data_IF_799664296741
#
_entry.id   IF_799664296741
#
_cell.length_a   1.000
_cell.length_b   1.000
_cell.length_c   1.000
_cell.angle_alpha   90.00
_cell.angle_beta   90.00
_cell.angle_gamma   90.00
#
_symmetry.space_group_name_H-M   'P 1'
#
loop_
_entity.id
_entity.type
_entity.pdbx_description
1 polymer ?
#
# COMPACT_ATOMS: atom_id res chain seq x y z
N UNK A 1 22.74 -7.84 13.78
CA UNK A 1 21.18 -7.35 14.45
C UNK A 1 20.59 -6.70 13.47
N UNK A 2 19.43 -7.53 13.10
CA UNK A 2 18.54 -6.17 11.66
C UNK A 2 17.36 -5.81 12.75
N UNK A 3 17.73 -3.98 12.61
CA UNK A 3 16.95 -3.48 13.02
C UNK A 3 15.51 -3.43 12.58
N UNK A 4 14.64 -3.98 13.69
CA UNK A 4 13.54 -4.30 13.81
C UNK A 4 12.84 -2.75 12.97
N UNK A 5 12.08 -2.47 12.20
CA UNK A 5 11.62 -1.52 11.83
C UNK A 5 10.26 -0.92 13.45
N UNK A 6 10.54 0.05 13.80
CA UNK A 6 9.59 0.72 14.76
C UNK A 6 8.82 1.67 13.94
N UNK A 7 7.49 1.29 14.64
CA UNK A 7 6.05 2.00 13.46
C UNK A 7 5.15 2.79 14.81
N UNK A 8 4.50 3.59 14.16
CA UNK A 8 3.05 4.26 14.69
C UNK A 8 2.11 3.58 13.67
N UNK A 9 0.64 3.20 14.23
CA UNK A 9 -0.74 3.05 13.79
C UNK A 9 -1.23 3.79 14.25
N UNK A 10 -2.12 4.27 12.97
CA UNK A 10 -2.97 5.73 12.69
C UNK A 10 -3.67 4.90 12.41
N UNK A 11 -5.58 5.21 12.61
CA UNK A 11 -6.99 5.15 12.57
C UNK A 11 -7.84 6.72 12.52
N UNK A 12 -8.57 6.71 12.46
CA UNK A 12 -9.69 7.40 12.28
C UNK A 12 -10.65 6.47 12.18
N UNK A 13 -11.67 6.85 13.62
CA UNK A 13 -13.32 6.36 13.31
C UNK A 13 -13.75 7.73 12.60
N UNK A 14 -14.89 6.93 11.95
CA UNK A 14 -15.96 8.08 10.77
C UNK A 14 -17.05 7.09 10.09
N UNK A 15 -18.10 8.16 10.23
CA UNK A 15 -19.24 7.53 9.89
C UNK A 15 -20.43 6.71 10.61
N UNK A 16 -20.78 5.66 10.41
CA UNK A 16 -21.60 4.75 11.72
C UNK A 16 -20.40 3.81 11.76
N UNK A 17 -19.40 3.74 12.21
CA UNK A 17 -18.58 2.51 12.57
C UNK A 17 -18.77 2.85 14.03
N UNK A 18 -18.97 1.31 14.33
CA UNK A 18 -18.77 1.71 15.72
C UNK A 18 -17.16 1.59 16.38
N UNK A 19 -16.89 1.60 17.64
CA UNK A 19 -15.82 1.51 18.33
C UNK A 19 -15.25 -0.01 18.38
N UNK A 20 -16.18 -0.48 18.90
CA UNK A 20 -15.78 -2.38 18.78
C UNK A 20 -15.24 -2.62 17.59
N UNK A 21 -15.32 -2.28 16.46
CA UNK A 21 -15.15 -2.60 14.96
C UNK A 21 -13.74 -2.03 14.58
N UNK A 22 -13.59 -0.38 15.01
CA UNK A 22 -12.44 -0.14 14.54
C UNK A 22 -11.88 -0.57 15.43
N UNK A 23 -11.63 -1.18 17.08
CA UNK A 23 -10.62 -1.71 17.66
C UNK A 23 -10.32 -2.45 17.01
N UNK A 24 -11.44 -3.56 16.22
CA UNK A 24 -11.18 -4.71 15.62
C UNK A 24 -10.07 -4.64 14.78
N UNK A 25 -10.49 -3.46 13.95
CA UNK A 25 -9.63 -3.28 12.77
C UNK A 25 -8.34 -2.68 12.60
N UNK A 26 -7.99 -2.13 14.00
CA UNK A 26 -6.21 -2.02 14.68
C UNK A 26 -5.70 -2.80 15.36
N UNK A 27 -6.15 -3.63 15.52
CA UNK A 27 -5.73 -4.83 16.17
C UNK A 27 -5.47 -5.80 15.14
N UNK A 28 -6.27 -5.85 13.99
CA UNK A 28 -5.89 -6.30 13.00
C UNK A 28 -4.98 -5.67 12.21
N UNK A 29 -4.73 -4.42 12.27
CA UNK A 29 -3.80 -4.01 11.48
C UNK A 29 -2.28 -4.28 12.47
N UNK A 30 -2.07 -4.26 13.85
CA UNK A 30 -1.21 -4.48 14.33
C UNK A 30 -0.50 -5.98 14.27
N UNK A 31 -1.40 -6.79 14.08
CA UNK A 31 -1.04 -8.49 13.87
C UNK A 31 -0.76 -8.07 12.25
N UNK A 32 -0.57 -7.22 11.40
CA UNK A 32 -0.27 -7.47 10.27
C UNK A 32 1.09 -6.47 10.36
N UNK A 33 1.60 -5.58 11.11
CA UNK A 33 2.51 -4.64 11.34
C UNK A 33 3.60 -6.01 11.84
N UNK A 34 3.39 -6.61 12.72
CA UNK A 34 3.63 -7.86 13.66
C UNK A 34 4.27 -8.81 12.20
N UNK A 35 3.47 -9.39 12.00
CA UNK A 35 3.52 -10.23 10.43
C UNK A 35 4.67 -9.78 9.30
N UNK A 36 4.49 -8.50 9.34
CA UNK A 36 5.75 -8.09 8.53
C UNK A 36 7.46 -7.67 8.99
N UNK A 37 6.90 -7.63 10.31
CA UNK A 37 8.49 -7.90 11.12
C UNK A 37 8.62 -5.98 12.07
N UNK A 38 7.49 -5.83 11.73
CA UNK A 38 7.77 -4.34 12.45
C UNK A 38 7.09 -4.37 14.12
N UNK A 39 7.98 -3.67 14.80
CA UNK A 39 7.87 -2.90 16.46
C UNK A 39 6.73 -2.10 15.95
N UNK A 40 5.75 -2.07 16.75
CA UNK A 40 4.30 -0.99 17.03
C UNK A 40 4.69 -0.25 18.02
N UNK A 41 4.86 0.72 18.23
CA UNK A 41 5.54 1.25 19.48
C UNK A 41 4.36 2.08 19.96
N UNK A 42 3.38 2.60 19.06
CA UNK A 42 2.16 3.51 19.65
C UNK A 42 1.34 3.56 18.65
N UNK A 43 -0.24 3.57 19.34
CA UNK A 43 -1.80 3.93 18.33
C UNK A 43 -2.12 4.84 18.19
N UNK A 44 -1.99 5.53 17.18
CA UNK A 44 -3.00 6.63 17.39
C UNK A 44 -4.40 6.88 16.83
N UNK A 45 -5.07 7.57 17.33
CA UNK A 45 -6.45 7.55 16.78
C UNK A 45 -7.66 8.70 16.91
N UNK A 46 -8.40 9.16 16.20
CA UNK A 46 -9.11 10.42 16.00
C UNK A 46 -10.41 9.86 15.60
N UNK A 47 -11.38 10.58 16.67
CA UNK A 47 -12.82 10.02 15.87
C UNK A 47 -13.15 11.95 14.70
N UNK A 48 -13.88 11.28 13.59
CA UNK A 48 -14.17 12.47 13.12
C UNK A 48 -15.34 12.39 12.40
N UNK A 49 -16.01 12.82 11.65
CA UNK A 49 -17.24 12.75 11.08
C UNK A 49 -16.77 12.62 9.32
N UNK A 50 -15.78 12.09 8.52
CA UNK A 50 -15.20 12.19 7.66
C UNK A 50 -13.36 12.07 7.70
N UNK A 51 -12.86 11.56 7.00
CA UNK A 51 -11.24 11.00 6.93
C UNK A 51 -11.11 12.92 7.05
N UNK A 52 -9.83 13.42 7.03
CA UNK A 52 -9.16 14.81 6.15
C UNK A 52 -8.66 14.57 4.63
N UNK A 53 -8.81 15.16 3.91
CA UNK A 53 -9.46 15.36 2.38
C UNK A 53 -7.48 15.20 2.30
N UNK A 54 -7.22 16.16 2.84
CA UNK A 54 -5.70 16.45 2.86
C UNK A 54 -4.52 15.59 3.23
N UNK A 55 -4.97 15.08 4.70
CA UNK A 55 -3.88 14.39 5.56
C UNK A 55 -4.42 13.26 5.93
N UNK A 56 -5.50 12.45 5.77
CA UNK A 56 -6.43 11.71 6.60
C UNK A 56 -6.91 11.87 8.27
N UNK A 57 -5.70 12.03 9.06
CA UNK A 57 -6.11 13.08 10.47
C UNK A 57 -6.15 14.38 9.92
N UNK A 58 -6.92 14.97 11.28
CA UNK A 58 -6.72 16.31 11.07
C UNK A 58 -5.02 16.93 11.39
N UNK A 59 -4.84 18.33 11.52
CA UNK A 59 -4.02 19.05 11.55
C UNK A 59 -3.49 19.15 12.89
N UNK A 60 -3.90 18.95 14.08
CA UNK A 60 -3.87 19.28 15.47
C UNK A 60 -3.38 17.47 15.58
N UNK A 61 -3.88 16.25 15.53
CA UNK A 61 -3.49 15.54 15.57
C UNK A 61 -2.46 14.85 14.48
N UNK A 62 -2.13 15.61 13.34
CA UNK A 62 -1.22 15.27 12.74
C UNK A 62 0.13 15.90 13.60
N UNK A 63 0.35 17.31 13.70
CA UNK A 63 1.26 17.23 14.65
C UNK A 63 1.96 16.80 15.47
N UNK A 64 0.67 16.53 16.45
CA UNK A 64 0.78 15.22 18.03
C UNK A 64 1.76 14.43 17.41
N UNK A 65 1.07 13.37 16.25
CA UNK A 65 1.75 12.36 15.74
C UNK A 65 3.31 12.44 15.46
N UNK A 66 3.78 13.74 14.65
CA UNK A 66 5.01 14.23 14.29
C UNK A 66 5.82 14.55 15.32
N UNK A 67 5.30 15.26 16.34
CA UNK A 67 5.98 15.24 17.58
C UNK A 67 6.73 14.03 18.46
N UNK A 68 5.26 12.81 18.89
CA UNK A 68 5.45 12.07 19.00
C UNK A 68 6.39 11.46 18.08
N UNK A 69 6.67 11.39 16.69
CA UNK A 69 7.26 10.13 16.19
C UNK A 69 8.97 10.94 15.76
N UNK A 70 9.12 12.04 16.35
CA UNK A 70 10.37 12.68 16.47
C UNK A 70 11.24 12.12 17.85
N UNK A 71 10.31 12.24 18.88
CA UNK A 71 10.64 11.81 20.25
C UNK A 71 11.18 10.65 20.18
N UNK A 72 10.47 9.71 19.93
CA UNK A 72 10.58 8.34 19.65
C UNK A 72 11.23 7.52 18.59
N UNK A 73 12.06 8.42 17.90
CA UNK A 73 12.82 7.96 16.31
C UNK A 73 12.16 7.35 15.56
N UNK A 74 11.21 7.30 15.14
CA UNK A 74 9.78 6.46 14.26
C UNK A 74 9.61 7.38 12.92
N UNK A 75 10.43 6.67 11.80
CA UNK A 75 10.36 6.61 10.87
C UNK A 75 9.28 6.26 10.09
N UNK A 76 8.19 5.35 9.80
CA UNK A 76 7.17 5.24 9.67
C UNK A 76 5.85 5.39 10.08
N UNK A 77 4.74 5.49 9.82
CA UNK A 77 3.46 5.70 9.86
C UNK A 77 2.47 4.57 9.09
N UNK A 78 2.32 3.57 9.38
CA UNK A 78 1.41 2.80 9.05
C UNK A 78 -0.44 3.23 9.43
N UNK A 79 -0.98 3.41 8.41
CA UNK A 79 -2.67 3.66 8.20
C UNK A 79 -3.45 2.77 8.28
N UNK A 80 -4.39 2.68 8.98
CA UNK A 80 -5.57 1.44 9.02
C UNK A 80 -6.53 1.26 7.94
N UNK A 81 -6.23 2.83 6.86
CA UNK A 81 -7.08 2.48 5.73
C UNK A 81 -6.47 3.16 4.10
N UNK A 82 -6.69 2.66 3.27
CA UNK A 82 -5.81 3.34 2.46
C UNK A 82 -5.90 4.84 2.02
N UNK A 83 -4.76 5.15 1.82
CA UNK A 83 -4.61 6.11 1.27
C UNK A 83 -4.89 7.18 0.26
N UNK A 84 -5.18 8.03 -0.20
CA UNK A 84 -5.00 9.00 -1.71
C UNK A 84 -3.65 9.31 -1.92
N UNK A 85 -3.07 9.25 -3.25
CA UNK A 85 -1.47 9.97 -3.37
C UNK A 85 -1.43 11.19 -2.99
N UNK A 86 -2.31 12.27 -2.49
CA UNK A 86 -2.04 13.64 -1.96
C UNK A 86 -2.17 13.54 -0.22
N UNK A 87 -2.92 12.20 0.03
CA UNK A 87 -2.49 12.05 1.69
C UNK A 87 -1.67 11.58 2.00
N UNK A 88 -0.89 10.45 1.16
CA UNK A 88 0.24 10.09 1.73
C UNK A 88 1.28 11.16 1.37
N UNK A 89 1.21 12.03 0.30
CA UNK A 89 2.54 13.12 0.24
C UNK A 89 2.74 13.71 1.10
N UNK A 90 1.36 14.56 1.34
CA UNK A 90 1.51 15.26 2.43
C UNK A 90 1.36 15.08 3.94
N UNK A 91 0.77 13.75 4.36
CA UNK A 91 1.44 13.24 5.80
C UNK A 91 2.97 13.49 4.98
N UNK A 92 3.74 12.47 4.46
CA UNK A 92 5.10 12.34 4.37
C UNK A 92 5.95 13.54 4.47
N UNK A 93 5.58 14.76 3.39
CA UNK A 93 6.37 16.35 3.41
C UNK A 93 5.94 17.08 5.36
N UNK A 94 5.09 16.73 5.69
CA UNK A 94 4.72 17.57 6.89
C UNK A 94 5.46 16.41 7.91
N UNK A 95 5.30 15.36 8.05
CA UNK A 95 5.99 14.27 8.79
C UNK A 95 7.47 14.40 8.88
N UNK A 96 8.11 13.86 8.04
CA UNK A 96 9.29 13.40 7.68
C UNK A 96 8.94 11.94 7.55
N UNK A 97 7.96 11.64 7.69
CA UNK A 97 7.94 10.20 7.89
C UNK A 97 7.73 9.10 5.91
N UNK A 98 8.54 8.14 6.50
CA UNK A 98 7.67 7.21 5.49
C UNK A 98 6.01 7.10 5.90
N UNK A 99 5.25 6.57 4.78
CA UNK A 99 3.60 6.36 4.85
C UNK A 99 3.44 5.18 4.35
N UNK A 100 3.33 4.60 4.68
CA UNK A 100 2.55 2.83 4.55
C UNK A 100 1.14 3.26 4.76
N UNK A 101 -0.19 2.63 4.17
CA UNK A 101 -1.13 2.31 3.67
C UNK A 101 -1.18 0.75 4.21
N UNK A 102 -2.80 0.32 4.68
CA UNK A 102 -3.22 -1.05 4.63
C UNK A 102 -3.27 -1.71 3.98
N UNK A 103 -3.27 -1.26 2.24
CA UNK A 103 -3.06 -2.16 1.45
C UNK A 103 -1.66 -2.30 0.95
N UNK A 104 -0.56 -1.30 1.39
CA UNK A 104 1.10 -1.48 0.93
C UNK A 104 1.00 -2.60 1.98
N UNK A 105 0.49 -2.43 3.23
CA UNK A 105 1.49 -3.51 4.25
C UNK A 105 1.07 -5.09 3.62
N UNK A 106 -0.51 -5.13 3.59
CA UNK A 106 -0.63 -6.59 3.01
C UNK A 106 0.58 -7.11 1.59
N UNK A 107 0.24 -6.23 1.06
CA UNK A 107 1.38 -6.80 -0.68
C UNK A 107 2.70 -7.39 0.00
N UNK A 108 3.42 -5.93 1.12
CA UNK A 108 4.86 -6.75 1.39
C UNK A 108 4.79 -8.27 1.84
N UNK A 109 3.68 -8.39 3.44
CA UNK A 109 3.74 -9.36 3.56
C UNK A 109 3.35 -10.49 2.71
N UNK A 110 2.84 -10.31 1.47
CA UNK A 110 2.05 -11.36 0.53
C UNK A 110 3.72 -11.02 -0.36
N UNK A 111 4.68 -10.60 -0.59
CA UNK A 111 5.46 -10.54 -1.14
C UNK A 111 6.44 -11.22 -0.21
N UNK A 112 6.72 -11.08 0.87
CA UNK A 112 7.86 -11.99 1.29
C UNK A 112 7.35 -13.61 2.18
N UNK A 113 5.51 -13.71 1.67
CA UNK A 113 5.12 -15.43 2.15
C UNK A 113 5.48 -15.79 0.79
N UNK A 114 5.26 -15.72 -0.36
CA UNK A 114 5.07 -15.76 -1.77
C UNK A 114 6.19 -16.77 -1.99
N UNK A 115 6.16 -17.96 -1.94
CA UNK A 115 7.40 -19.29 -2.62
C UNK A 115 7.13 -19.68 -3.44
N UNK A 116 5.73 -19.98 -4.23
CA UNK A 116 5.99 -20.35 -5.58
C UNK A 116 5.63 -19.36 -6.63
N UNK A 117 5.87 -19.65 -7.98
CA UNK A 117 5.95 -19.09 -9.07
C UNK A 117 5.14 -18.59 -9.15
N UNK A 118 3.53 -18.89 -8.78
CA UNK A 118 2.68 -18.50 -9.47
C UNK A 118 1.87 -17.70 -8.59
N UNK A 119 2.65 -17.91 -7.01
CA UNK A 119 2.66 -16.53 -5.96
C UNK A 119 3.27 -15.10 -6.20
N UNK A 120 4.56 -15.93 -6.64
CA UNK A 120 5.48 -14.62 -6.84
C UNK A 120 4.53 -13.42 -7.90
N UNK A 121 4.13 -14.31 -9.10
CA UNK A 121 3.47 -13.50 -9.76
C UNK A 121 1.99 -13.32 -9.46
N UNK A 122 1.59 -13.42 -9.16
CA UNK A 122 0.32 -12.55 -8.51
C UNK A 122 0.59 -11.16 -7.82
N UNK A 123 1.90 -11.39 -6.83
CA UNK A 123 1.80 -10.50 -6.06
C UNK A 123 2.63 -9.43 -6.54
N UNK A 124 3.49 -9.87 -7.07
CA UNK A 124 4.19 -8.51 -8.20
C UNK A 124 2.99 -7.98 -9.09
N UNK A 125 2.03 -8.94 -9.96
CA UNK A 125 0.51 -8.12 -10.33
C UNK A 125 0.22 -7.30 -9.68
N UNK A 126 -0.21 -7.51 -8.42
CA UNK A 126 -0.92 -6.75 -7.31
C UNK A 126 -0.01 -5.39 -7.19
N UNK A 127 1.13 -5.93 -7.06
CA UNK A 127 2.06 -4.49 -6.45
C UNK A 127 1.58 -3.75 -7.72
N UNK A 128 2.01 -4.11 -8.95
CA UNK A 128 2.34 -2.83 -10.36
C UNK A 128 0.36 -2.31 -10.20
N UNK A 129 -0.20 -3.42 -9.66
CA UNK A 129 -1.74 -2.39 -10.28
C UNK A 129 -1.66 -1.60 -8.96
N UNK A 130 -1.39 -1.92 -7.88
CA UNK A 130 -1.49 -0.49 -6.60
C UNK A 130 -0.56 0.44 -7.23
N UNK A 131 0.57 0.34 -7.20
CA UNK A 131 1.36 1.57 -7.86
C UNK A 131 0.85 2.13 -8.98
N UNK A 132 0.20 2.09 -9.92
CA UNK A 132 -0.10 2.26 -11.08
C UNK A 132 -1.60 3.15 -10.49
N UNK A 133 -2.62 2.54 -9.69
CA UNK A 133 -3.35 3.95 -9.08
C UNK A 133 -2.76 4.78 -8.10
N UNK A 134 -1.34 4.87 -8.06
CA UNK A 134 -0.79 6.07 -6.89
C UNK A 134 0.13 6.52 -7.82
N UNK A 135 0.46 6.42 -9.12
CA UNK A 135 1.10 7.63 -10.17
C UNK A 135 0.33 8.76 -10.46
N UNK A 136 -1.15 8.90 -10.11
CA UNK A 136 -2.11 10.18 -10.61
C UNK A 136 -2.15 11.44 -10.47
N UNK A 137 -1.08 11.45 -8.96
CA UNK A 137 -1.25 12.89 -8.23
C UNK A 137 0.43 13.32 -8.28
N UNK A 138 1.52 12.30 -8.19
CA UNK A 138 2.57 12.30 -7.98
C UNK A 138 3.48 13.34 -8.86
N UNK A 139 2.59 13.48 -9.89
CA UNK A 139 4.21 14.41 -10.79
C UNK A 139 3.08 15.88 -11.25
N UNK A 140 1.96 16.37 -10.51
CA UNK A 140 1.59 17.55 -10.38
C UNK A 140 2.47 18.71 -10.59
N UNK A 141 3.39 18.77 -10.36
CA UNK A 141 4.84 19.68 -9.52
C UNK A 141 5.88 19.52 -10.58
N UNK A 142 5.94 18.06 -11.09
CA UNK A 142 7.01 17.79 -12.27
C UNK A 142 6.61 18.71 -13.21
N UNK A 143 5.29 18.85 -13.92
CA UNK A 143 5.04 19.36 -14.86
C UNK A 143 5.37 20.93 -14.86
N UNK A 144 4.90 21.46 -13.60
CA UNK A 144 5.46 22.75 -13.60
C UNK A 144 6.80 23.66 -13.46
N UNK A 145 7.98 22.35 -13.18
CA UNK A 145 9.16 22.95 -12.79
C UNK A 145 9.92 22.70 -14.42
N UNK A 146 9.56 21.83 -15.14
CA UNK A 146 9.68 21.42 -16.56
C UNK A 146 8.95 22.68 -17.93
N UNK A 147 8.36 23.96 -17.27
CA UNK A 147 7.41 24.81 -17.62
C UNK A 147 8.04 25.87 -18.45
N UNK A 148 9.57 25.95 -17.84
CA UNK A 148 10.50 27.32 -18.51
C UNK A 148 11.44 26.57 -19.61
N UNK A 149 10.82 27.37 -21.05
CA UNK A 149 12.03 27.34 -22.27
C UNK A 149 12.49 25.98 -23.04
N UNK A 150 11.38 25.54 -24.19
CA UNK A 150 12.33 24.90 -24.96
C UNK A 150 12.11 23.64 -25.23
N UNK A 151 11.29 22.85 -24.80
CA UNK A 151 11.42 21.55 -25.08
C UNK A 151 10.46 21.15 -26.38
N UNK A 152 11.51 20.84 -27.63
CA UNK A 152 10.18 20.39 -28.90
C UNK A 152 10.90 18.81 -28.63
N UNK A 153 10.57 18.18 -27.17
CA UNK A 153 10.61 16.77 -27.91
C UNK A 153 9.52 15.90 -28.07
N UNK A 154 9.70 14.85 -28.23
CA UNK A 154 8.80 13.74 -28.45
C UNK A 154 7.06 13.72 -27.64
N UNK A 155 6.34 14.34 -27.77
CA UNK A 155 4.95 15.12 -27.21
C UNK A 155 4.38 14.02 -25.59
N UNK A 156 5.18 13.10 -25.35
CA UNK A 156 4.56 11.78 -24.69
C UNK A 156 5.30 12.21 -23.24
N UNK A 157 4.48 12.62 -22.25
CA UNK A 157 5.05 12.96 -21.09
C UNK A 157 5.39 11.68 -20.34
N UNK A 158 6.26 11.82 -19.21
CA UNK A 158 7.01 10.59 -18.71
C UNK A 158 6.16 10.31 -17.73
N UNK A 159 5.31 10.56 -17.21
CA UNK A 159 3.98 10.00 -16.85
C UNK A 159 3.45 8.62 -17.36
N UNK A 160 3.23 9.50 -19.03
CA UNK A 160 2.57 8.34 -20.18
C UNK A 160 2.96 7.22 -20.08
N UNK A 161 4.82 7.37 -20.78
CA UNK A 161 5.91 6.45 -20.51
C UNK A 161 5.94 5.22 -19.74
N UNK A 162 5.94 6.27 -17.54
CA UNK A 162 6.00 4.90 -16.77
C UNK A 162 4.40 4.34 -16.74
N UNK A 163 3.46 5.03 -17.25
CA UNK A 163 2.06 4.40 -17.19
C UNK A 163 1.54 3.14 -18.55
N UNK A 164 2.32 3.52 -19.67
CA UNK A 164 2.86 2.38 -20.77
C UNK A 164 3.32 1.15 -19.58
N UNK A 165 4.42 1.61 -19.30
CA UNK A 165 5.77 0.69 -18.88
C UNK A 165 4.73 -0.58 -17.56
N UNK A 166 4.41 0.04 -16.93
CA UNK A 166 3.66 -1.06 -16.44
C UNK A 166 2.32 -1.39 -16.71
N UNK A 167 1.36 -1.07 -17.70
CA UNK A 167 0.55 -1.61 -18.62
C UNK A 167 1.30 -2.67 -19.02
N UNK A 168 2.14 -2.80 -19.89
CA UNK A 168 2.79 -4.11 -20.84
C UNK A 168 3.04 -4.75 -19.72
N UNK A 169 3.79 -4.12 -18.53
CA UNK A 169 3.98 -5.75 -17.56
C UNK A 169 3.07 -6.34 -17.33
N UNK A 170 2.08 -5.62 -16.87
CA UNK A 170 0.83 -6.32 -16.16
C UNK A 170 0.04 -6.72 -17.29
N UNK A 171 0.29 -7.01 -18.69
CA UNK A 171 -0.25 -7.33 -19.40
C UNK A 171 0.67 -9.21 -19.93
N UNK A 172 1.72 -8.89 -19.61
CA UNK A 172 2.90 -9.88 -19.80
C UNK A 172 2.70 -10.88 -18.29
N UNK A 173 2.65 -10.16 -17.34
CA UNK A 173 2.19 -10.85 -15.96
C UNK A 173 0.73 -11.80 -15.97
N UNK A 174 -0.32 -11.16 -16.60
CA UNK A 174 -1.47 -11.66 -16.64
C UNK A 174 -1.31 -13.23 -17.71
N UNK A 175 -0.70 -12.54 -18.58
CA UNK A 175 -0.56 -14.06 -19.60
C UNK A 175 -0.06 -14.95 -19.20
N UNK A 176 1.41 -15.05 -18.30
CA UNK A 176 1.85 -15.80 -17.44
C UNK A 176 1.14 -16.53 -16.60
N UNK A 177 0.46 -16.16 -15.81
CA UNK A 177 -0.41 -16.60 -14.99
C UNK A 177 -1.14 -17.50 -15.47
N UNK A 178 -2.04 -16.50 -16.52
CA UNK A 178 -2.97 -18.00 -17.35
C UNK A 178 -2.60 -18.98 -17.73
N UNK A 179 -1.12 -18.97 -18.07
CA UNK A 179 -0.55 -20.02 -18.93
C UNK A 179 -0.51 -21.23 -17.17
N UNK A 180 0.00 -20.89 -16.46
CA UNK A 180 0.38 -21.51 -15.10
C UNK A 180 -0.89 -21.99 -14.99
N UNK A 181 -2.14 -21.50 -14.59
CA UNK A 181 -3.17 -22.16 -14.59
C UNK A 181 -3.85 -23.05 -15.52
N UNK A 182 -3.73 -23.02 -16.67
CA UNK A 182 -3.71 -23.97 -17.29
C UNK A 182 -2.72 -25.52 -17.14
N UNK A 183 -1.94 -25.15 -16.83
CA UNK A 183 -0.86 -25.99 -16.70
C UNK A 183 -1.74 -26.79 -15.19
N UNK A 184 -2.00 -25.74 -14.26
CA UNK A 184 -2.64 -26.82 -13.34
C UNK A 184 -3.64 -27.60 -13.29
N UNK A 185 -4.45 -26.71 -14.56
CA UNK A 185 -5.80 -27.34 -14.40
C UNK A 185 -5.87 -28.98 -15.65
N UNK A 186 -4.89 -29.14 -15.87
CA UNK A 186 -4.66 -30.18 -16.77
C UNK A 186 -4.02 -30.81 -15.58
N UNK A 187 -3.40 -30.84 -14.55
CA UNK A 187 -2.92 -31.74 -13.25
C UNK A 187 -4.23 -32.05 -12.83
N UNK A 188 -5.13 -31.21 -12.49
CA UNK A 188 -6.19 -31.34 -11.77
C UNK A 188 -7.00 -32.15 -12.44
N UNK A 189 -7.55 -32.21 -13.83
CA UNK A 189 -7.93 -33.03 -14.41
C UNK A 189 -7.47 -34.70 -14.32
N UNK A 190 -6.50 -34.87 -14.53
CA UNK A 190 -6.00 -36.11 -14.08
C UNK A 190 -6.32 -36.85 -12.65
N UNK A 191 -6.70 -35.92 -11.39
CA UNK A 191 -6.85 -36.52 -10.34
C UNK A 191 -8.23 -36.01 -9.89
N UNK A 192 -9.17 -36.02 -11.31
CA UNK A 192 -10.43 -35.89 -10.47
C UNK A 192 -11.23 -37.49 -10.22
N UNK A 193 -10.67 -38.37 -9.67
CA UNK A 193 -11.23 -39.43 -9.26
C UNK A 193 -10.65 -39.77 -7.91
N UNK A 194 -9.96 -38.24 -7.11
CA UNK A 194 -9.82 -38.12 -6.05
C UNK A 194 -10.49 -37.84 -5.14
N UNK A 195 -11.28 -37.39 -3.92
CA UNK A 195 -11.85 -36.68 -3.55
C UNK A 195 -11.09 -35.33 -2.54
N UNK A 196 -11.05 -34.28 -3.27
CA UNK A 196 -10.86 -33.20 -2.85
C UNK A 196 -11.54 -32.55 -1.84
N UNK A 197 -10.60 -32.14 -0.39
CA UNK A 197 -11.55 -31.37 0.66
C UNK A 197 -10.38 -29.84 1.08
N UNK A 198 -11.12 -28.94 0.62
CA UNK A 198 -10.49 -27.26 0.94
C UNK A 198 -10.70 -26.85 2.33
N UNK A 199 -10.21 -26.67 3.63
CA UNK A 199 -9.91 -25.86 4.17
C UNK A 199 -9.92 -24.22 4.33
N UNK A 200 -11.10 -23.59 4.27
CA UNK A 200 -11.32 -21.97 4.62
C UNK A 200 -10.88 -21.33 5.56
#
# INVERSE_FOLDING_TARGET
MSDTERVFLIGVVWGNESLAHFNESMNELRQLADTAGCEVVDMFSQAAKRPNIATYVGKGKLQEIKNAASSSHIHTLIFNNNLSPSQSRNISDITGCNVVDRTEIILDIFANHARTKQSKLQVELAQLEYAYTKLKRKWKHLSRIQGGIGFRGPGETQIEVDRREIRKKTTILKKRIKNIEQVSLTKRNKRKNLKSIALV
#
